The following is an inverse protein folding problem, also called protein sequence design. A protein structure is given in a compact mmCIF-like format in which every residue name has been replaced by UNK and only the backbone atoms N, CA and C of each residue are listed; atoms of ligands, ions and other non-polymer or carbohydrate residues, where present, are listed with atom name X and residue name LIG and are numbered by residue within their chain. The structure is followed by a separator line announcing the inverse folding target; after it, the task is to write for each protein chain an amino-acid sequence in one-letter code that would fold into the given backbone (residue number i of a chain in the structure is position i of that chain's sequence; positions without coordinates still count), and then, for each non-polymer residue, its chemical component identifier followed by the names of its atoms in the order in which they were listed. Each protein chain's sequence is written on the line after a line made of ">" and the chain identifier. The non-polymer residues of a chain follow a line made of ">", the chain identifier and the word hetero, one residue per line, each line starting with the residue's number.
data_IF_408185013337
#
_entry.id   IF_408185013337
#
_cell.length_a   1.000
_cell.length_b   1.000
_cell.length_c   1.000
_cell.angle_alpha   90.00
_cell.angle_beta   90.00
_cell.angle_gamma   90.00
#
_symmetry.space_group_name_H-M   'P 1'
#
loop_
_entity.id
_entity.type
_entity.pdbx_description
1 polymer ?
#
# COMPACT_ATOMS: atom_id res chain seq x y z
N UNK A 1 53.04 -51.58 41.65
CA UNK A 1 51.62 -51.60 40.70
C UNK A 1 51.52 -50.37 40.07
N UNK A 2 51.54 -50.70 38.98
CA UNK A 2 51.36 -48.86 38.03
C UNK A 2 50.03 -48.74 37.85
N UNK A 3 48.84 -47.89 38.10
CA UNK A 3 47.68 -47.76 37.53
C UNK A 3 47.81 -46.60 36.10
N UNK A 4 47.86 -47.00 35.52
CA UNK A 4 48.06 -46.09 34.06
C UNK A 4 46.73 -44.76 33.67
N UNK A 5 47.19 -43.70 33.87
CA UNK A 5 46.13 -42.65 33.55
C UNK A 5 45.42 -42.95 31.80
N UNK A 6 44.50 -42.95 31.69
CA UNK A 6 44.04 -42.89 30.61
C UNK A 6 43.69 -41.25 30.48
N UNK A 7 44.09 -40.75 29.45
CA UNK A 7 44.21 -39.75 28.62
C UNK A 7 42.98 -39.25 28.03
N UNK A 8 42.19 -38.36 28.66
CA UNK A 8 40.28 -38.62 27.63
C UNK A 8 41.06 -37.45 26.39
N UNK A 9 40.93 -37.51 25.12
CA UNK A 9 41.14 -36.75 24.39
C UNK A 9 39.73 -36.08 24.05
N UNK A 10 39.66 -34.64 24.33
CA UNK A 10 38.81 -34.04 23.81
C UNK A 10 38.72 -33.77 21.94
N UNK A 11 37.68 -34.31 21.36
CA UNK A 11 37.77 -33.69 20.00
C UNK A 11 36.74 -32.54 20.16
N UNK A 12 37.53 -31.40 19.35
CA UNK A 12 37.06 -30.00 19.63
C UNK A 12 36.50 -29.93 17.98
N UNK A 13 35.36 -30.46 17.49
CA UNK A 13 33.96 -29.95 16.37
C UNK A 13 34.05 -28.32 16.41
N UNK A 14 34.89 -27.83 14.90
CA UNK A 14 34.22 -26.90 14.93
C UNK A 14 33.52 -26.73 13.82
N UNK A 15 32.43 -25.71 14.16
CA UNK A 15 30.97 -25.96 13.02
C UNK A 15 31.49 -24.45 12.40
N UNK A 16 32.06 -24.73 11.59
CA UNK A 16 32.37 -23.42 10.65
C UNK A 16 30.68 -22.92 10.18
N UNK A 17 30.39 -21.85 10.66
CA UNK A 17 29.41 -20.51 10.40
C UNK A 17 29.59 -19.90 9.29
N UNK A 18 28.71 -20.10 7.80
CA UNK A 18 28.62 -19.89 6.47
C UNK A 18 27.45 -18.86 6.82
N UNK A 19 28.40 -17.13 6.90
CA UNK A 19 27.12 -16.01 7.06
C UNK A 19 27.26 -15.80 5.66
N UNK A 20 26.00 -16.27 4.71
CA UNK A 20 26.02 -15.72 3.68
C UNK A 20 25.67 -14.34 3.57
N UNK A 21 25.94 -13.38 3.04
CA UNK A 21 26.03 -12.32 2.51
C UNK A 21 24.72 -12.56 1.74
N UNK A 22 23.96 -12.01 1.90
CA UNK A 22 22.73 -11.53 1.13
C UNK A 22 23.23 -10.53 0.04
N UNK A 23 23.34 -10.65 -1.02
CA UNK A 23 23.54 -9.36 -1.24
C UNK A 23 21.92 -8.78 -2.37
N UNK A 24 21.37 -7.98 -1.35
CA UNK A 24 20.31 -7.37 -1.98
C UNK A 24 19.90 -6.61 -3.00
N UNK A 25 19.79 -7.51 -4.01
CA UNK A 25 19.17 -6.79 -5.61
C UNK A 25 17.85 -6.09 -5.46
N UNK A 26 18.32 -4.87 -5.86
CA UNK A 26 17.71 -3.85 -6.19
C UNK A 26 16.21 -4.35 -6.55
N UNK A 27 14.83 -4.87 -6.44
CA UNK A 27 14.19 -5.45 -6.97
C UNK A 27 13.18 -3.84 -7.80
N UNK A 28 12.85 -3.97 -9.15
CA UNK A 28 12.17 -3.38 -9.73
C UNK A 28 10.81 -3.80 -10.60
N UNK A 29 9.65 -3.00 -9.85
CA UNK A 29 8.60 -3.79 -10.79
C UNK A 29 8.45 -2.90 -11.75
N UNK A 30 7.68 -3.40 -12.85
CA UNK A 30 6.79 -2.60 -14.08
C UNK A 30 5.71 -3.34 -14.49
N UNK A 31 5.13 -2.46 -14.94
CA UNK A 31 3.73 -2.77 -15.30
C UNK A 31 2.81 -1.17 -15.84
N UNK A 32 1.50 -1.96 -15.90
CA UNK A 32 0.82 -0.42 -15.79
C UNK A 32 -0.30 -0.32 -14.78
N UNK A 33 -0.89 0.71 -14.18
CA UNK A 33 -2.06 0.86 -13.28
C UNK A 33 -3.30 0.99 -14.44
N UNK A 34 -4.36 0.46 -13.63
CA UNK A 34 -5.47 0.74 -13.88
C UNK A 34 -6.51 1.45 -12.46
N UNK A 35 -7.45 1.94 -12.34
CA UNK A 35 -8.19 2.37 -11.28
C UNK A 35 -9.80 2.31 -11.83
N UNK A 36 -10.46 2.06 -10.55
CA UNK A 36 -11.97 2.21 -10.97
C UNK A 36 -12.70 3.36 -9.26
N UNK A 37 -13.38 3.41 -9.78
CA UNK A 37 -14.24 4.41 -8.64
C UNK A 37 -15.52 3.32 -8.06
N UNK A 38 -15.49 3.42 -6.92
CA UNK A 38 -17.03 3.08 -6.20
C UNK A 38 -17.80 4.34 -6.11
N UNK A 39 -19.46 3.68 -5.84
CA UNK A 39 -20.27 4.53 -5.12
C UNK A 39 -19.83 5.06 -3.86
N UNK A 40 -20.42 6.50 -3.10
CA UNK A 40 -20.28 6.93 -2.27
C UNK A 40 -20.89 6.32 -1.03
N UNK A 41 -20.38 5.80 0.36
CA UNK A 41 -21.31 5.24 1.10
C UNK A 41 -22.58 5.50 1.62
N UNK A 42 -22.32 7.02 1.79
CA UNK A 42 -24.03 7.61 1.30
C UNK A 42 -24.95 8.17 0.63
N UNK A 43 -24.97 7.13 -0.88
CA UNK A 43 -25.43 7.74 -1.68
C UNK A 43 -26.54 8.57 -1.76
N UNK A 44 -26.61 9.90 -2.68
CA UNK A 44 -28.01 10.37 -2.58
C UNK A 44 -28.80 10.27 -3.70
N UNK A 45 -28.10 9.07 -4.60
CA UNK A 45 -29.09 8.52 -6.00
C UNK A 45 -28.42 9.55 -7.35
N UNK A 46 -28.27 10.47 -7.23
CA UNK A 46 -27.43 11.25 -8.17
C UNK A 46 -25.41 11.03 -8.98
N UNK A 47 -25.70 9.92 -8.12
CA UNK A 47 -24.11 9.33 -8.79
C UNK A 47 -24.20 8.14 -9.32
N UNK A 48 -23.09 8.20 -10.44
CA UNK A 48 -22.93 7.55 -11.63
C UNK A 48 -21.46 6.99 -12.00
N UNK A 49 -21.07 5.61 -12.11
CA UNK A 49 -20.13 5.46 -12.80
C UNK A 49 -19.98 5.62 -14.60
N UNK A 50 -18.71 5.59 -14.78
CA UNK A 50 -18.66 5.67 -16.24
C UNK A 50 -17.14 5.33 -17.01
N UNK A 51 -17.16 5.06 -18.41
CA UNK A 51 -16.25 4.18 -19.21
C UNK A 51 -15.63 5.55 -19.37
N UNK A 52 -14.14 5.82 -19.34
CA UNK A 52 -13.57 7.06 -19.89
C UNK A 52 -12.36 6.73 -20.48
N UNK A 53 -11.50 7.19 -21.64
CA UNK A 53 -10.48 7.19 -22.17
C UNK A 53 -10.11 5.41 -22.21
N UNK A 54 -10.62 4.22 -22.25
CA UNK A 54 -10.70 2.91 -22.40
C UNK A 54 -10.41 2.43 -21.07
N UNK A 55 -11.01 3.35 -19.91
CA UNK A 55 -10.64 2.62 -18.66
C UNK A 55 -11.90 2.32 -18.11
N UNK A 56 -12.05 1.34 -17.48
CA UNK A 56 -13.83 0.83 -16.70
C UNK A 56 -14.02 1.32 -15.51
N UNK A 57 -15.33 2.20 -14.90
CA UNK A 57 -15.55 2.97 -14.44
C UNK A 57 -14.61 3.93 -13.55
N UNK A 58 -13.86 4.60 -14.50
CA UNK A 58 -13.04 5.18 -13.76
C UNK A 58 -12.54 6.57 -13.85
N UNK A 59 -14.52 6.96 -14.25
CA UNK A 59 -14.85 8.08 -13.36
C UNK A 59 -16.26 7.81 -12.75
N UNK A 60 -16.18 8.83 -11.58
CA UNK A 60 -17.46 8.82 -10.91
C UNK A 60 -17.90 10.32 -11.03
N UNK A 61 -18.83 10.62 -11.72
CA UNK A 61 -19.73 11.82 -11.40
C UNK A 61 -21.01 11.59 -10.71
N UNK A 62 -21.18 13.37 -10.26
CA UNK A 62 -22.08 12.82 -9.21
C UNK A 62 -23.06 14.55 -9.53
N UNK A 63 -24.26 14.39 -8.98
CA UNK A 63 -25.08 15.83 -8.39
C UNK A 63 -25.81 16.29 -9.63
N UNK A 64 -27.04 17.00 -9.75
CA UNK A 64 -27.71 17.58 -10.33
C UNK A 64 -26.67 19.44 -11.20
N UNK A 65 -25.89 19.35 -11.83
CA UNK A 65 -25.43 21.02 -12.53
C UNK A 65 -26.55 22.11 -12.44
N UNK A 66 -26.26 23.03 -12.35
CA UNK A 66 -26.60 24.67 -11.93
C UNK A 66 -26.83 24.88 -13.80
N UNK A 67 -28.01 25.04 -13.87
CA UNK A 67 -28.22 26.34 -15.39
C UNK A 67 -26.99 25.75 -16.42
N UNK A 68 -25.86 27.02 -15.76
CA UNK A 68 -25.22 27.26 -16.43
C UNK A 68 -23.58 26.56 -16.62
N UNK A 69 -23.76 25.64 -15.71
CA UNK A 69 -22.78 24.76 -14.92
C UNK A 69 -22.15 23.03 -15.75
N UNK A 70 -21.51 22.77 -15.01
CA UNK A 70 -21.47 20.70 -15.00
C UNK A 70 -21.81 20.14 -14.12
N UNK A 71 -22.10 18.98 -14.07
CA UNK A 71 -21.70 18.08 -12.77
C UNK A 71 -20.54 17.77 -12.07
N UNK A 72 -20.11 17.37 -11.09
CA UNK A 72 -19.09 16.66 -10.28
C UNK A 72 -18.56 15.98 -10.61
N UNK A 73 -17.61 15.83 -11.07
CA UNK A 73 -16.35 14.32 -11.39
C UNK A 73 -15.24 14.39 -11.15
N UNK A 74 -14.66 12.68 -10.76
CA UNK A 74 -13.63 12.54 -10.29
C UNK A 74 -13.34 11.49 -11.53
N UNK A 75 -12.07 11.73 -12.03
CA UNK A 75 -11.48 10.68 -13.22
C UNK A 75 -9.99 9.97 -12.78
N UNK A 76 -9.84 9.27 -12.97
CA UNK A 76 -8.55 8.24 -12.55
C UNK A 76 -7.93 7.41 -13.92
N UNK A 77 -6.54 8.01 -14.89
CA UNK A 77 -6.19 7.63 -15.91
C UNK A 77 -4.94 6.90 -15.44
N UNK A 78 -4.86 5.86 -15.45
CA UNK A 78 -3.84 4.92 -15.12
C UNK A 78 -2.71 4.95 -16.05
N UNK A 79 -1.54 4.85 -15.53
CA UNK A 79 -0.11 4.72 -16.10
C UNK A 79 0.42 3.70 -16.22
N UNK A 80 1.56 3.50 -17.44
CA UNK A 80 2.83 2.61 -17.03
C UNK A 80 3.81 3.31 -16.20
N UNK A 81 4.61 2.21 -15.57
CA UNK A 81 5.56 2.56 -14.62
C UNK A 81 6.48 2.06 -14.75
N UNK A 82 7.82 2.03 -14.14
CA UNK A 82 9.06 1.45 -13.45
C UNK A 82 9.59 1.86 -12.52
N UNK A 83 9.60 1.03 -11.44
CA UNK A 83 10.02 1.65 -10.18
C UNK A 83 10.67 0.60 -9.28
N UNK A 84 11.89 1.28 -8.09
CA UNK A 84 12.13 0.51 -7.34
C UNK A 84 11.12 0.37 -6.13
N UNK A 85 11.40 -0.74 -5.13
CA UNK A 85 10.94 -0.31 -3.56
C UNK A 85 11.34 0.83 -3.03
N UNK A 86 10.70 1.40 -2.15
CA UNK A 86 10.76 2.51 -1.90
C UNK A 86 11.11 3.69 -2.37
N UNK A 87 11.03 3.78 -3.93
CA UNK A 87 10.83 5.09 -4.91
C UNK A 87 9.65 5.34 -5.15
N UNK A 88 9.30 6.53 -5.50
CA UNK A 88 8.16 7.15 -5.74
C UNK A 88 7.65 7.39 -6.71
N UNK A 89 6.67 6.66 -7.57
CA UNK A 89 6.34 6.79 -9.31
C UNK A 89 5.01 7.25 -9.46
N UNK A 90 4.93 7.54 -10.27
CA UNK A 90 3.26 8.23 -10.84
C UNK A 90 2.72 6.84 -11.07
N UNK A 91 1.34 6.40 -10.74
CA UNK A 91 0.92 5.98 -11.33
C UNK A 91 -0.64 6.22 -11.62
N UNK A 92 -1.19 7.21 -11.80
CA UNK A 92 -2.16 8.00 -12.67
C UNK A 92 -2.07 9.72 -12.80
N UNK A 93 -2.89 9.55 -14.05
CA UNK A 93 -3.65 11.28 -13.92
C UNK A 93 -5.35 11.31 -13.37
N UNK A 94 -5.13 12.19 -12.35
CA UNK A 94 -5.97 12.39 -11.88
C UNK A 94 -6.60 13.69 -11.96
N UNK A 95 -7.99 13.87 -13.10
CA UNK A 95 -8.95 14.92 -12.90
C UNK A 95 -10.07 15.09 -12.50
N UNK A 96 -9.76 16.03 -11.62
CA UNK A 96 -10.89 16.85 -11.13
C UNK A 96 -12.01 17.99 -11.68
N UNK A 97 -13.25 17.61 -12.21
CA UNK A 97 -13.98 18.38 -12.27
C UNK A 97 -15.09 18.83 -11.20
N UNK A 98 -14.77 20.65 -10.88
CA UNK A 98 -15.61 21.13 -10.41
C UNK A 98 -16.82 22.05 -10.58
N UNK A 99 -17.53 21.72 -10.58
CA UNK A 99 -18.98 22.57 -11.19
C UNK A 99 -20.23 23.08 -10.60
N UNK A 100 -20.90 24.00 -10.27
CA UNK A 100 -21.97 24.06 -9.15
C UNK A 100 -23.14 23.32 -9.05
N UNK A 101 -23.50 22.50 -8.12
CA UNK A 101 -24.92 21.69 -8.54
C UNK A 101 -25.57 21.75 -7.46
N UNK A 102 -26.83 21.86 -7.65
CA UNK A 102 -27.82 21.78 -6.30
C UNK A 102 -27.48 20.58 -4.99
N UNK A 103 -27.60 19.76 -5.77
CA UNK A 103 -27.38 18.52 -4.88
C UNK A 103 -26.26 17.49 -5.09
N UNK A 104 -25.67 17.17 -4.16
CA UNK A 104 -24.18 16.03 -4.21
C UNK A 104 -24.05 15.07 -2.69
N UNK A 105 -23.09 14.76 -2.71
CA UNK A 105 -22.55 13.96 -1.67
C UNK A 105 -21.18 14.62 -0.60
N UNK A 106 -20.87 14.84 0.40
CA UNK A 106 -20.06 14.52 1.28
C UNK A 106 -19.42 13.48 1.93
N UNK A 107 -18.29 13.15 1.89
CA UNK A 107 -17.78 11.79 2.47
C UNK A 107 -17.14 11.14 1.41
N UNK A 108 -17.41 9.28 1.75
CA UNK A 108 -16.20 8.60 2.07
C UNK A 108 -16.98 7.85 0.15
N UNK A 109 -15.89 7.69 -0.56
CA UNK A 109 -16.00 7.04 -1.59
C UNK A 109 -14.85 6.12 -2.19
N UNK A 110 -14.76 4.85 -2.70
CA UNK A 110 -13.54 4.02 -2.93
C UNK A 110 -12.45 4.23 -3.93
N UNK A 111 -12.13 3.98 -4.27
CA UNK A 111 -10.83 3.58 -5.46
C UNK A 111 -10.39 2.61 -5.34
N UNK A 112 -10.47 1.53 -5.99
CA UNK A 112 -9.71 0.49 -6.14
C UNK A 112 -8.50 0.73 -7.30
N UNK A 113 -7.08 0.67 -7.10
CA UNK A 113 -6.32 0.66 -7.91
C UNK A 113 -5.91 -0.64 -8.26
N UNK A 114 -5.07 -1.10 -9.30
CA UNK A 114 -4.96 -2.43 -9.95
C UNK A 114 -3.62 -1.70 -10.40
N UNK A 115 -2.00 -2.57 -10.18
CA UNK A 115 -1.06 -2.70 -10.70
C UNK A 115 -0.90 -4.44 -11.53
N UNK A 116 -1.33 -3.99 -12.42
CA UNK A 116 -0.92 -5.31 -13.63
C UNK A 116 0.76 -5.20 -14.11
N UNK A 117 1.57 -6.11 -12.98
CA UNK A 117 2.80 -6.52 -13.31
C UNK A 117 3.37 -7.15 -14.28
N UNK A 118 4.26 -6.50 -14.59
CA UNK A 118 5.13 -7.40 -16.09
C UNK A 118 6.30 -7.56 -15.54
N UNK A 119 6.99 -6.88 -14.62
CA UNK A 119 8.25 -7.48 -13.95
C UNK A 119 8.48 -7.35 -12.47
N UNK A 120 9.10 -8.26 -11.86
CA UNK A 120 9.75 -9.35 -12.02
C UNK A 120 8.46 -10.46 -12.35
N UNK A 121 7.30 -10.20 -12.20
CA UNK A 121 6.35 -11.12 -12.63
C UNK A 121 5.00 -11.02 -13.41
N UNK A 122 4.15 -11.73 -14.00
CA UNK A 122 3.45 -11.13 -14.62
C UNK A 122 1.93 -11.58 -13.40
N UNK A 123 1.47 -10.96 -12.85
CA UNK A 123 0.50 -10.47 -12.01
C UNK A 123 -0.35 -9.57 -12.04
N UNK A 124 -1.80 -9.49 -11.56
CA UNK A 124 -2.26 -7.84 -11.27
C UNK A 124 -2.57 -7.96 -9.62
N UNK A 125 -2.90 -6.79 -9.17
CA UNK A 125 -2.86 -6.86 -7.34
C UNK A 125 -3.31 -5.33 -7.44
N UNK A 126 -4.65 -5.28 -6.39
CA UNK A 126 -5.51 -4.97 -6.49
C UNK A 126 -5.54 -4.13 -4.78
N UNK A 127 -5.19 -2.44 -5.14
CA UNK A 127 -5.34 -2.02 -3.67
C UNK A 127 -6.71 -1.06 -3.61
N UNK A 128 -7.13 -1.22 -2.18
CA UNK A 128 -8.35 -0.38 -2.08
C UNK A 128 -7.83 0.85 -1.31
N UNK A 129 -8.38 2.01 -1.84
CA UNK A 129 -8.50 3.57 -0.67
C UNK A 129 -9.31 4.33 -0.67
N UNK A 130 -9.81 4.88 0.38
CA UNK A 130 -10.81 5.43 0.58
C UNK A 130 -10.57 6.47 0.80
N UNK A 131 -11.26 7.27 -0.64
CA UNK A 131 -11.28 8.96 -0.68
C UNK A 131 -12.39 9.67 0.21
N UNK A 132 -12.30 10.75 0.36
CA UNK A 132 -13.53 11.87 0.75
C UNK A 132 -13.22 13.32 -0.13
N UNK A 133 -14.81 13.84 0.15
CA UNK A 133 -14.84 15.00 -0.67
C UNK A 133 -15.64 16.07 -0.01
N UNK A 134 -15.14 16.85 0.36
CA UNK A 134 -15.72 18.09 1.41
C UNK A 134 -15.85 19.74 0.25
N UNK A 135 -17.39 19.66 -0.53
CA UNK A 135 -17.84 20.02 -1.33
C UNK A 135 -17.74 21.73 -0.02
N UNK A 136 -17.69 22.88 -0.60
CA UNK A 136 -17.38 24.26 0.17
C UNK A 136 -18.84 24.64 -0.14
N UNK A 137 -19.33 25.91 0.09
CA UNK A 137 -20.19 26.88 0.01
C UNK A 137 -19.27 27.55 -0.61
N UNK A 138 -20.46 28.24 -1.59
CA UNK A 138 -19.93 29.14 -2.73
C UNK A 138 -20.40 29.99 -2.38
N UNK A 139 -19.96 30.55 -0.87
CA UNK A 139 -20.23 31.99 -0.42
C UNK A 139 -19.15 33.46 -0.32
N UNK A 140 -17.95 32.94 -1.14
CA UNK A 140 -16.74 34.26 -1.29
C UNK A 140 -16.80 34.59 -2.93
N UNK A 141 -17.79 34.00 -3.52
CA UNK A 141 -17.76 34.67 -5.01
C UNK A 141 -16.26 34.82 -5.49
N UNK A 142 -15.10 33.64 -5.49
CA UNK A 142 -14.11 33.52 -5.25
C UNK A 142 -13.57 32.18 -5.57
N UNK A 143 -13.96 31.58 -6.88
CA UNK A 143 -13.75 30.40 -7.23
C UNK A 143 -12.81 29.19 -6.84
N UNK A 144 -11.80 29.92 -6.29
CA UNK A 144 -10.15 29.11 -5.53
C UNK A 144 -10.90 29.32 -4.02
N UNK A 145 -11.56 30.11 -3.36
CA UNK A 145 -11.88 29.91 -1.91
C UNK A 145 -13.28 29.01 -1.58
N UNK A 146 -13.98 29.28 -3.14
CA UNK A 146 -15.43 28.35 -3.11
C UNK A 146 -14.82 27.29 -3.84
N UNK A 147 -13.98 26.59 -3.88
CA UNK A 147 -13.25 25.10 -4.49
C UNK A 147 -13.15 23.97 -3.93
N UNK A 148 -14.12 22.75 -4.26
CA UNK A 148 -14.02 21.82 -3.84
C UNK A 148 -12.66 21.04 -3.33
N UNK A 149 -12.79 20.42 -2.27
CA UNK A 149 -10.94 19.37 -1.48
C UNK A 149 -11.93 18.33 -1.87
N UNK A 150 -10.87 17.22 -2.69
CA UNK A 150 -10.77 16.12 -2.91
C UNK A 150 -9.30 15.46 -1.98
N UNK A 151 -9.91 14.29 -1.31
CA UNK A 151 -8.39 14.00 -0.63
C UNK A 151 -9.00 12.46 -0.09
N UNK A 152 -7.38 11.71 0.30
CA UNK A 152 -7.43 10.27 0.11
C UNK A 152 -6.95 10.30 2.42
N UNK A 153 -7.80 9.36 2.32
CA UNK A 153 -8.12 9.00 4.05
C UNK A 153 -6.49 7.75 4.54
N UNK A 154 -6.21 7.91 5.57
CA UNK A 154 -5.60 6.78 6.20
C UNK A 154 -3.64 6.80 5.58
N UNK A 155 -3.69 8.98 5.34
CA UNK A 155 -2.18 9.27 5.11
C UNK A 155 -1.64 7.98 3.71
N UNK A 156 -2.64 7.56 3.25
CA UNK A 156 -2.11 6.90 1.36
C UNK A 156 -1.83 5.15 2.02
N UNK A 157 -2.10 4.96 3.37
CA UNK A 157 -2.10 3.76 3.24
C UNK A 157 -3.35 2.55 2.85
N UNK A 158 -3.09 1.40 2.52
CA UNK A 158 -3.86 0.20 2.75
C UNK A 158 -3.83 -0.59 3.04
N UNK A 159 -4.53 -1.48 3.62
CA UNK A 159 -4.76 -3.18 4.47
C UNK A 159 -4.02 -4.24 3.01
N UNK A 160 -4.14 -3.83 1.89
CA UNK A 160 -4.10 -4.65 0.79
C UNK A 160 -2.50 -4.85 0.14
N UNK A 161 -2.46 -5.93 0.08
CA UNK A 161 -0.78 -6.21 0.29
C UNK A 161 -1.10 -7.81 -0.84
N UNK A 162 0.84 -7.96 -1.45
CA UNK A 162 0.88 -8.90 -2.66
C UNK A 162 2.05 -9.36 -2.15
N UNK A 163 2.13 -10.66 -2.19
CA UNK A 163 3.68 -11.80 -2.00
C UNK A 163 4.66 -11.80 -3.18
N UNK A 164 5.84 -11.40 -3.01
CA UNK A 164 7.12 -11.30 -3.94
C UNK A 164 8.31 -11.81 -3.56
N UNK A 165 8.47 -13.30 -3.81
CA UNK A 165 9.38 -14.18 -3.17
C UNK A 165 9.62 -14.06 -1.70
N UNK A 166 8.30 -14.13 -1.07
CA UNK A 166 8.30 -14.02 0.25
C UNK A 166 8.21 -13.45 0.94
N UNK A 167 8.14 -12.22 0.19
CA UNK A 167 7.98 -10.94 1.29
C UNK A 167 6.85 -10.29 0.92
N UNK A 168 5.70 -10.16 1.91
CA UNK A 168 5.02 -8.92 1.86
C UNK A 168 5.28 -7.25 1.48
N UNK A 169 4.60 -7.15 0.17
CA UNK A 169 4.77 -5.56 -0.33
C UNK A 169 3.09 -4.67 0.06
N UNK A 170 3.45 -3.68 0.41
CA UNK A 170 1.69 -2.76 0.08
C UNK A 170 2.17 -1.48 -0.76
N UNK A 171 1.12 -1.00 -1.76
CA UNK A 171 1.35 0.54 -2.57
C UNK A 171 0.77 1.51 -1.34
N UNK A 172 1.72 2.51 -1.28
CA UNK A 172 1.30 3.43 -0.18
C UNK A 172 1.05 5.13 -1.72
N UNK A 173 0.19 5.69 -1.17
CA UNK A 173 -0.39 6.64 -2.00
C UNK A 173 0.71 7.85 -1.18
N UNK A 174 1.71 8.47 -1.56
CA UNK A 174 2.21 9.53 -1.46
C UNK A 174 1.50 11.14 -1.39
N UNK A 175 0.57 10.76 -2.70
CA UNK A 175 0.24 12.63 -2.77
C UNK A 175 -0.57 12.93 -4.37
N UNK A 176 -0.83 13.92 -4.45
CA UNK A 176 -1.27 15.00 -5.52
C UNK A 176 -0.02 15.49 -6.10
N UNK A 177 0.72 15.89 -7.42
CA UNK A 177 1.50 16.49 -8.08
C UNK A 177 0.99 17.09 -9.12
N UNK A 178 0.99 18.75 -8.91
CA UNK A 178 1.03 19.36 -10.37
C UNK A 178 2.16 19.56 -10.90
N UNK A 179 3.41 19.55 -9.93
CA UNK A 179 4.73 19.80 -10.36
C UNK A 179 5.85 18.89 -11.06
N UNK A 180 5.60 17.40 -11.21
CA UNK A 180 6.40 16.71 -11.77
C UNK A 180 6.72 15.87 -10.73
N UNK A 181 6.65 15.75 -9.68
CA UNK A 181 6.53 15.03 -8.48
C UNK A 181 7.58 15.60 -7.33
N UNK A 182 7.60 16.90 -7.59
CA UNK A 182 8.70 18.09 -6.45
C UNK A 182 7.98 18.35 -5.44
N UNK A 183 6.57 18.18 -5.41
CA UNK A 183 5.81 18.46 -4.15
C UNK A 183 4.82 17.40 -4.56
N UNK A 184 3.83 17.29 -3.40
CA UNK A 184 2.90 16.37 -2.65
C UNK A 184 2.04 16.68 -1.73
N UNK A 185 1.03 16.91 -2.29
CA UNK A 185 -0.23 17.16 -1.24
C UNK A 185 -1.51 15.95 -1.02
N UNK A 186 -1.75 15.62 0.13
CA UNK A 186 -2.86 15.02 0.33
C UNK A 186 -3.98 15.08 0.03
N UNK A 187 -4.25 16.76 -0.42
CA UNK A 187 -5.49 17.04 -0.62
C UNK A 187 -5.46 17.53 -2.37
N UNK A 188 -6.57 17.65 -3.49
CA UNK A 188 -6.58 18.19 -4.50
C UNK A 188 -7.69 19.02 -4.52
N UNK A 189 -7.59 20.62 -4.74
CA UNK A 189 -8.59 21.22 -5.00
C UNK A 189 -8.77 21.36 -6.20
N UNK A 190 -10.11 21.41 -6.84
CA UNK A 190 -10.21 22.22 -7.95
C UNK A 190 -11.43 23.41 -7.92
N UNK A 191 -10.99 24.61 -7.96
CA UNK A 191 -11.73 25.61 -8.02
C UNK A 191 -13.19 25.13 -8.72
N UNK A 192 -14.21 26.36 -8.35
CA UNK A 192 -15.57 26.20 -8.85
C UNK A 192 -15.89 26.33 -10.65
N UNK A 193 -16.47 26.14 -11.15
CA UNK A 193 -16.45 25.68 -12.65
C UNK A 193 -15.41 25.98 -13.38
N UNK A 194 -14.38 24.67 -12.88
CA UNK A 194 -13.36 24.60 -13.20
C UNK A 194 -12.96 23.28 -13.52
N UNK A 195 -12.02 22.56 -14.15
CA UNK A 195 -11.01 21.55 -14.41
C UNK A 195 -9.51 21.18 -14.34
N UNK A 196 -9.17 20.61 -12.81
CA UNK A 196 -8.43 20.57 -12.43
C UNK A 196 -7.56 18.94 -12.64
N UNK A 197 -6.14 19.49 -12.79
CA UNK A 197 -5.73 17.85 -12.92
C UNK A 197 -4.20 17.96 -12.04
N UNK A 198 -3.87 16.63 -11.86
CA UNK A 198 -2.74 16.43 -11.28
C UNK A 198 -2.47 14.78 -11.31
N UNK A 199 -1.09 14.21 -11.07
CA UNK A 199 -0.68 12.85 -11.04
C UNK A 199 -0.82 12.46 -9.30
N UNK A 200 -1.10 11.33 -9.71
CA UNK A 200 -1.09 10.60 -8.27
C UNK A 200 0.21 9.80 -8.25
N UNK A 201 0.61 10.10 -7.33
CA UNK A 201 1.95 9.32 -6.64
C UNK A 201 1.79 8.37 -5.84
N UNK A 202 2.70 7.61 -5.85
CA UNK A 202 2.71 6.04 -4.74
C UNK A 202 4.30 5.60 -4.56
N UNK A 203 4.36 5.25 -3.50
CA UNK A 203 5.65 3.89 -3.39
C UNK A 203 5.47 2.41 -3.13
N UNK A 204 5.83 1.71 -3.42
CA UNK A 204 5.65 0.39 -3.22
C UNK A 204 6.97 -0.18 -1.91
N UNK A 205 6.22 -0.16 -0.50
CA UNK A 205 7.00 -0.50 0.31
C UNK A 205 6.75 -1.98 0.90
N UNK A 206 7.74 -2.51 1.81
CA UNK A 206 7.35 -3.79 2.24
C UNK A 206 6.08 -3.32 3.39
N UNK A 207 5.93 -4.10 3.92
CA UNK A 207 4.86 -4.60 4.92
C UNK A 207 6.14 -5.26 6.19
N UNK A 208 6.58 -4.49 6.76
CA UNK A 208 7.16 -5.26 8.14
C UNK A 208 6.27 -6.19 9.04
N UNK A 209 6.15 -7.10 8.68
CA UNK A 209 5.29 -8.38 9.89
C UNK A 209 6.77 -8.35 10.89
N UNK A 210 5.91 -7.98 12.36
CA UNK A 210 7.27 -8.54 13.55
C UNK A 210 7.15 -10.19 13.31
N UNK A 211 8.60 -10.40 12.83
CA UNK A 211 8.74 -11.74 13.00
C UNK A 211 8.48 -12.80 13.74
N UNK A 212 7.60 -14.15 13.52
CA UNK A 212 7.57 -14.46 14.20
C UNK A 212 8.56 -15.03 15.52
N UNK A 213 8.91 -14.59 16.88
CA UNK A 213 9.93 -14.87 17.59
C UNK A 213 10.06 -16.42 17.40
N UNK A 214 11.41 -17.12 16.81
CA UNK A 214 11.44 -18.23 16.64
C UNK A 214 11.96 -18.94 18.03
N UNK A 215 11.52 -19.18 19.01
CA UNK A 215 11.98 -20.29 20.17
C UNK A 215 12.28 -20.96 19.15
N UNK A 216 13.81 -21.14 19.32
CA UNK A 216 14.86 -22.42 19.10
C UNK A 216 14.16 -23.76 19.36
N UNK A 217 13.11 -24.36 18.72
CA UNK A 217 12.83 -25.69 18.33
C UNK A 217 13.52 -26.90 18.35
N UNK A 218 14.64 -26.77 19.09
CA UNK A 218 16.04 -27.50 19.25
C UNK A 218 16.29 -27.99 20.52
N UNK A 219 15.14 -27.83 21.32
CA UNK A 219 15.55 -28.22 23.25
C UNK A 219 14.57 -29.73 23.35
N UNK A 220 13.83 -29.95 22.37
CA UNK A 220 12.93 -31.42 23.14
C UNK A 220 13.03 -32.83 21.96
N UNK A 221 14.10 -32.90 21.47
CA UNK A 221 14.68 -34.40 21.06
C UNK A 221 15.44 -34.82 21.70
N UNK A 222 14.77 -35.68 23.06
CA UNK A 222 15.64 -37.03 23.32
C UNK A 222 16.82 -36.90 24.24
N UNK A 223 17.21 -36.95 25.49
CA UNK A 223 17.54 -38.31 26.15
C UNK A 223 17.10 -38.21 27.69
N UNK A 224 16.07 -38.90 26.91
CA UNK A 224 15.27 -40.02 28.41
C UNK A 224 16.33 -40.78 28.39
N UNK A 225 17.36 -41.40 29.25
CA UNK A 225 17.83 -42.78 29.62
C UNK A 225 18.23 -42.78 30.89
N UNK A 226 17.34 -43.64 31.93
CA UNK A 226 17.23 -44.23 32.88
C UNK A 226 18.39 -43.49 34.20
N UNK A 227 17.70 -43.28 35.13
CA UNK A 227 18.16 -43.76 36.41
C UNK A 227 18.49 -44.84 37.28
N UNK A 228 19.32 -45.40 37.78
CA UNK A 228 19.68 -45.90 38.67
C UNK A 228 20.90 -46.10 39.64
N UNK A 229 21.28 -45.14 40.29
CA UNK A 229 22.36 -45.63 41.20
C UNK A 229 22.34 -45.20 42.69
N UNK A 230 21.43 -45.99 43.48
CA UNK A 230 21.79 -46.39 44.76
C UNK A 230 22.56 -45.98 45.38
N UNK A 231 21.76 -44.74 46.15
CA UNK A 231 22.76 -44.05 47.79
C UNK A 231 22.76 -45.13 48.67
N UNK A 232 23.98 -46.08 49.18
CA UNK A 232 24.19 -46.42 49.99
C UNK A 232 25.55 -45.99 50.75
N UNK A 233 24.89 -45.13 51.99
CA UNK A 233 26.01 -44.56 52.51
C UNK A 233 26.63 -45.11 53.95
N UNK A 234 27.58 -45.22 53.60
CA UNK A 234 28.76 -46.15 54.77
C UNK A 234 29.92 -45.22 55.30
N UNK A 235 29.90 -45.02 56.63
CA UNK A 235 30.74 -44.45 57.38
C UNK A 235 30.44 -43.71 58.72
N UNK A 236 30.56 -44.11 59.78
CA UNK A 236 31.28 -44.55 60.51
C UNK A 236 30.37 -45.34 61.92
#
# INVERSE_FOLDING_TARGET
>A
MNIPKLLTTLVATTTILFAATENAQAITFSGTSSGSWGLPVVSTGVEFLSDENGGTNNRLTWGIAATTSFRNYVQYDGLSFSTDVNTLFAIGDLTYGNGATYYGFNGDFPLEVELSFTNPFNNAENFNYTFNIFNTPNIYNDPVLDGDILLFTANGLTNDSFNFAGVDYTLKLAGFSSDGGNTFLSEFNSPEHSVANAILYAEIIKVDVPEPTTIIALGLFGIYLTGSLNISRNRE
#
